data_IF_635609548810
#
_entry.id   IF_635609548810
#
_cell.length_a   1.000
_cell.length_b   1.000
_cell.length_c   1.000
_cell.angle_alpha   90.00
_cell.angle_beta   90.00
_cell.angle_gamma   90.00
#
_symmetry.space_group_name_H-M   'P 1'
#
loop_
_entity.id
_entity.type
_entity.pdbx_description
1 polymer ?
#
# COMPACT_ATOMS: atom_id res chain seq x y z
N UNK A 1 -26.70 39.92 42.42
CA UNK A 1 -26.22 39.58 43.74
C UNK A 1 -25.24 38.66 44.25
N UNK A 2 -23.72 38.74 44.12
CA UNK A 2 -22.90 38.08 44.93
C UNK A 2 -21.85 38.06 44.27
N UNK A 3 -20.72 39.48 44.43
CA UNK A 3 -19.64 38.93 44.17
C UNK A 3 -18.65 38.32 45.04
N UNK A 4 -17.82 37.59 44.16
CA UNK A 4 -16.37 36.85 45.35
C UNK A 4 -15.49 36.82 44.46
N UNK A 5 -14.07 37.32 45.16
CA UNK A 5 -13.21 38.19 44.79
C UNK A 5 -11.98 37.23 44.88
N UNK A 6 -10.87 37.81 43.57
CA UNK A 6 -9.99 37.69 43.59
C UNK A 6 -8.89 36.88 45.12
N UNK A 7 -7.63 36.17 45.07
CA UNK A 7 -6.87 35.82 45.69
C UNK A 7 -5.61 35.72 44.59
N UNK A 8 -5.00 36.68 44.62
CA UNK A 8 -3.33 36.46 43.95
C UNK A 8 -2.12 35.82 44.97
N UNK A 9 -1.31 34.98 44.82
CA UNK A 9 -0.31 34.62 46.01
C UNK A 9 0.91 34.98 44.61
N UNK A 10 1.46 35.72 45.26
CA UNK A 10 3.38 35.15 45.15
C UNK A 10 3.70 34.69 45.84
N UNK A 11 4.88 34.34 44.67
CA UNK A 11 5.99 33.32 45.93
C UNK A 11 7.61 33.55 45.17
N UNK A 12 8.00 34.48 45.81
CA UNK A 12 9.75 35.17 45.48
C UNK A 12 10.67 33.86 44.93
N UNK A 13 11.18 34.40 43.84
CA UNK A 13 12.77 34.01 44.20
C UNK A 13 13.55 33.69 45.29
N UNK A 14 14.08 32.75 45.39
CA UNK A 14 15.59 32.32 46.15
C UNK A 14 16.34 31.71 45.50
N UNK A 15 17.74 32.69 44.91
CA UNK A 15 18.76 31.84 44.48
C UNK A 15 19.87 31.31 45.75
N UNK A 16 20.34 30.33 45.37
CA UNK A 16 21.56 30.15 46.39
C UNK A 16 23.12 29.53 45.80
N UNK A 17 23.70 30.87 45.66
CA UNK A 17 25.06 30.30 45.18
C UNK A 17 25.61 29.82 46.24
N UNK A 18 26.21 28.50 45.45
CA UNK A 18 27.48 28.07 46.30
C UNK A 18 28.59 27.57 45.31
N UNK A 19 29.65 28.36 45.81
CA UNK A 19 30.49 28.73 45.20
C UNK A 19 31.55 27.31 46.36
N UNK A 20 32.35 26.51 45.70
CA UNK A 20 33.35 25.67 46.32
C UNK A 20 34.42 25.48 45.54
N UNK A 21 35.94 25.65 45.99
CA UNK A 21 37.07 26.16 45.23
C UNK A 21 37.81 24.89 44.41
N UNK A 22 39.05 25.31 43.87
CA UNK A 22 39.88 24.86 42.64
C UNK A 22 40.78 23.89 43.86
N UNK A 23 40.82 22.61 43.53
CA UNK A 23 42.50 22.45 43.80
C UNK A 23 43.12 21.56 42.84
N UNK A 24 44.00 21.96 42.14
CA UNK A 24 45.27 21.08 41.53
C UNK A 24 46.17 20.37 41.94
N UNK A 25 45.91 19.21 41.63
CA UNK A 25 47.33 18.57 41.46
C UNK A 25 47.48 17.53 40.28
N UNK A 26 48.92 18.42 39.78
CA UNK A 26 49.21 17.87 38.79
C UNK A 26 50.14 16.28 38.80
N UNK A 27 50.25 15.52 38.00
CA UNK A 27 50.45 14.29 38.04
C UNK A 27 50.56 14.00 36.48
N UNK A 28 51.91 13.74 35.87
CA UNK A 28 52.24 13.82 34.38
C UNK A 28 52.90 12.01 34.73
N UNK A 29 52.10 11.46 34.02
CA UNK A 29 52.62 9.66 33.63
C UNK A 29 52.10 9.44 32.50
N UNK A 30 53.13 9.79 31.37
CA UNK A 30 53.31 9.30 29.85
C UNK A 30 53.29 7.56 29.89
N UNK A 31 52.32 7.75 29.60
CA UNK A 31 52.46 6.04 29.16
C UNK A 31 52.61 6.26 27.52
N UNK A 32 52.90 6.02 27.32
CA UNK A 32 52.98 5.82 25.39
C UNK A 32 52.88 4.57 25.02
N UNK A 33 51.82 4.05 25.10
CA UNK A 33 50.95 3.05 23.68
C UNK A 33 50.72 3.23 22.79
N UNK A 34 51.51 2.71 22.44
CA UNK A 34 51.80 2.19 20.41
C UNK A 34 50.19 1.21 20.69
N UNK A 35 49.16 1.64 20.59
CA UNK A 35 48.29 1.15 19.82
C UNK A 35 48.20 1.20 18.30
N UNK A 36 48.35 -0.24 17.66
CA UNK A 36 48.07 0.04 15.96
C UNK A 36 47.09 0.20 15.82
N UNK A 37 46.51 1.52 15.47
CA UNK A 37 45.12 2.12 14.80
C UNK A 37 44.65 1.20 13.13
N UNK A 38 43.81 0.36 13.24
CA UNK A 38 42.98 0.34 12.84
C UNK A 38 42.17 1.06 12.74
N UNK A 39 42.11 1.97 12.01
CA UNK A 39 40.92 2.91 10.99
C UNK A 39 39.67 2.26 10.69
N UNK A 40 39.43 1.96 12.38
CA UNK A 40 37.77 1.65 11.75
C UNK A 40 36.92 2.52 11.50
N UNK A 41 37.01 3.30 10.02
CA UNK A 41 35.83 3.81 9.58
C UNK A 41 34.61 3.37 9.84
N UNK A 42 33.77 4.68 10.75
CA UNK A 42 32.92 4.08 11.18
C UNK A 42 32.12 3.98 10.48
N UNK A 43 31.83 2.86 10.09
CA UNK A 43 30.72 2.41 9.10
C UNK A 43 29.73 3.18 9.42
N UNK A 44 28.77 4.23 8.56
CA UNK A 44 27.84 5.07 8.44
C UNK A 44 26.23 4.11 7.91
N UNK A 45 25.35 4.08 9.47
CA UNK A 45 24.49 2.80 9.48
C UNK A 45 23.02 3.75 9.18
N UNK A 46 22.24 3.30 8.37
CA UNK A 46 21.15 3.70 7.48
C UNK A 46 19.84 3.31 8.49
N UNK A 47 18.96 3.40 9.00
CA UNK A 47 17.67 3.07 8.76
C UNK A 47 16.71 3.94 8.80
N UNK A 48 15.45 3.58 8.02
CA UNK A 48 14.51 4.17 7.06
C UNK A 48 13.00 3.11 7.67
N UNK A 49 12.25 4.19 8.10
CA UNK A 49 10.53 3.42 7.82
C UNK A 49 9.86 3.70 6.79
N UNK A 50 9.89 1.88 6.17
CA UNK A 50 8.69 1.59 5.32
C UNK A 50 7.25 1.37 5.36
N UNK A 51 6.11 1.88 4.96
CA UNK A 51 5.07 1.79 5.93
C UNK A 51 3.91 1.50 4.56
N UNK A 52 3.18 0.77 5.18
CA UNK A 52 1.85 0.16 4.52
C UNK A 52 0.27 0.22 5.54
N UNK A 53 -0.74 0.29 4.55
CA UNK A 53 -1.94 0.69 5.69
C UNK A 53 -2.51 -1.70 5.46
N UNK A 54 -1.62 -2.10 4.60
CA UNK A 54 -2.33 -3.60 4.58
C UNK A 54 -1.94 -4.54 5.89
N UNK A 55 -3.28 -5.25 6.05
CA UNK A 55 -2.73 -6.24 7.40
C UNK A 55 -1.51 -6.77 6.87
N UNK A 56 -1.06 -7.35 8.25
CA UNK A 56 0.04 -8.78 8.66
C UNK A 56 -0.53 -9.98 7.85
N UNK A 57 0.36 -10.58 7.54
CA UNK A 57 0.22 -12.03 6.79
C UNK A 57 -0.12 -11.81 5.36
N UNK A 58 -0.07 -10.80 4.60
CA UNK A 58 -0.73 -10.43 3.08
C UNK A 58 0.62 -10.39 2.23
N UNK A 59 0.70 -10.58 0.80
CA UNK A 59 2.06 -10.66 -0.11
C UNK A 59 2.16 -8.71 0.00
N UNK A 60 1.39 -8.02 0.42
CA UNK A 60 1.98 -6.29 0.03
C UNK A 60 2.80 -6.12 1.15
N UNK A 61 2.54 -6.93 2.75
CA UNK A 61 3.42 -7.02 3.38
C UNK A 61 4.64 -7.80 3.61
N UNK A 62 4.53 -9.13 3.15
CA UNK A 62 5.99 -9.63 2.69
C UNK A 62 6.25 -9.00 1.49
N UNK A 63 5.91 -8.46 0.82
CA UNK A 63 6.52 -7.18 -0.59
C UNK A 63 7.54 -6.55 -0.01
N UNK A 64 7.15 -5.65 1.20
CA UNK A 64 7.88 -4.58 1.99
C UNK A 64 9.04 -5.06 2.85
N UNK A 65 8.70 -6.52 3.37
CA UNK A 65 9.44 -7.04 4.38
C UNK A 65 10.52 -7.44 3.61
N UNK A 66 10.39 -8.41 2.39
CA UNK A 66 11.40 -8.85 1.67
C UNK A 66 12.60 -8.13 1.05
N UNK A 67 12.19 -6.48 0.16
CA UNK A 67 12.54 -5.85 0.32
C UNK A 67 13.34 -5.09 1.19
N UNK A 68 13.03 -4.75 2.27
CA UNK A 68 14.17 -5.08 3.75
C UNK A 68 14.45 -5.64 4.06
N UNK A 69 14.69 -6.93 3.97
CA UNK A 69 15.71 -7.90 4.09
C UNK A 69 16.36 -7.97 2.76
N UNK A 70 16.52 -8.07 1.82
CA UNK A 70 17.46 -8.00 0.51
C UNK A 70 18.15 -6.28 1.05
N UNK A 71 17.69 -5.11 0.48
CA UNK A 71 18.41 -4.13 0.97
C UNK A 71 19.48 -4.29 2.32
N UNK A 72 19.12 -5.23 3.39
CA UNK A 72 19.98 -4.96 4.57
C UNK A 72 21.29 -5.96 4.20
N UNK A 73 20.93 -7.21 3.15
CA UNK A 73 21.88 -8.39 2.95
C UNK A 73 22.61 -8.05 1.65
N UNK A 74 22.41 -6.98 0.75
CA UNK A 74 23.08 -6.68 -0.32
C UNK A 74 23.93 -5.70 0.18
N UNK A 75 23.29 -4.89 1.06
CA UNK A 75 24.19 -3.41 1.93
C UNK A 75 25.44 -3.83 3.16
N UNK A 76 25.39 -5.60 3.41
CA UNK A 76 26.25 -5.94 4.43
C UNK A 76 25.64 -5.44 5.89
N UNK A 77 24.01 -4.97 5.97
CA UNK A 77 23.83 -4.56 7.21
C UNK A 77 24.30 -3.25 7.42
N UNK A 78 24.72 -2.20 6.12
CA UNK A 78 24.69 -0.68 6.75
C UNK A 78 23.33 -0.23 6.03
N UNK A 79 22.95 -0.35 5.33
CA UNK A 79 21.24 -0.11 5.08
C UNK A 79 20.15 -0.80 5.55
N UNK A 80 19.21 -0.66 6.36
CA UNK A 80 18.29 -0.82 7.25
C UNK A 80 16.44 -0.29 6.48
N UNK A 81 15.81 -1.05 6.78
CA UNK A 81 14.28 -0.76 6.58
C UNK A 81 13.56 -1.49 7.83
N UNK A 82 12.79 -0.50 8.51
CA UNK A 82 11.90 -0.99 9.60
C UNK A 82 10.77 -1.28 8.76
N UNK A 83 10.03 -2.00 8.87
CA UNK A 83 8.51 -2.32 8.17
C UNK A 83 7.50 -1.82 9.28
N UNK A 84 6.33 -1.42 8.90
CA UNK A 84 5.05 -0.77 9.53
C UNK A 84 4.35 -1.16 8.79
N UNK A 85 3.71 -2.50 9.31
CA UNK A 85 2.80 -2.87 8.58
C UNK A 85 0.65 -2.25 9.07
N UNK A 86 0.10 -2.75 8.93
CA UNK A 86 -1.63 -2.57 9.29
C UNK A 86 -1.98 -0.88 9.49
N UNK A 87 -1.75 -0.22 8.75
CA UNK A 87 -1.89 1.01 8.88
C UNK A 87 -1.23 1.54 10.37
N UNK A 88 -0.07 1.51 10.88
CA UNK A 88 0.42 1.48 11.63
C UNK A 88 0.78 3.14 12.16
N UNK A 89 1.03 3.81 11.12
CA UNK A 89 1.54 5.09 10.41
C UNK A 89 0.84 5.68 10.03
N UNK A 90 -0.88 5.11 9.39
CA UNK A 90 -1.46 5.93 8.38
C UNK A 90 -2.52 5.09 7.57
N UNK A 91 -3.67 5.16 7.38
CA UNK A 91 -4.10 4.82 5.86
C UNK A 91 -2.85 5.74 4.78
N UNK A 92 -3.87 4.57 3.37
CA UNK A 92 -3.54 4.97 2.17
C UNK A 92 -3.12 6.16 1.90
N UNK A 93 -4.01 6.86 2.26
CA UNK A 93 -3.64 8.48 1.80
C UNK A 93 -3.03 9.25 2.29
N UNK A 94 -2.51 8.63 4.06
CA UNK A 94 -2.09 9.87 4.92
C UNK A 94 -0.35 9.18 4.57
N UNK A 95 -0.40 7.67 4.02
CA UNK A 95 1.43 7.00 3.87
C UNK A 95 1.71 7.89 2.52
N UNK A 96 0.51 8.50 1.23
CA UNK A 96 1.17 8.98 0.23
C UNK A 96 1.76 10.53 0.26
N UNK A 97 0.71 11.12 1.44
CA UNK A 97 1.40 12.57 2.00
C UNK A 97 2.68 12.57 2.35
N UNK A 98 2.71 11.65 3.62
CA UNK A 98 4.14 11.53 4.33
C UNK A 98 5.23 11.16 3.57
N UNK A 99 4.93 10.01 2.48
CA UNK A 99 6.00 9.84 1.69
C UNK A 99 6.78 11.22 0.70
N UNK A 100 5.49 11.72 -0.17
CA UNK A 100 5.43 12.89 -0.35
C UNK A 100 6.23 13.72 0.32
N UNK A 101 6.34 14.17 1.48
CA UNK A 101 6.97 15.20 2.35
C UNK A 101 8.04 14.38 2.93
N UNK A 102 8.53 13.43 2.46
CA UNK A 102 9.86 12.73 2.79
C UNK A 102 9.79 11.70 4.42
N UNK A 103 9.07 12.24 5.18
CA UNK A 103 8.85 12.04 6.45
C UNK A 103 8.78 10.18 6.63
N UNK A 104 8.27 9.45 5.78
CA UNK A 104 8.29 7.96 5.46
C UNK A 104 8.56 8.21 3.55
N UNK A 105 9.56 7.98 4.10
CA UNK A 105 10.55 7.75 2.53
C UNK A 105 9.62 6.53 1.42
N UNK A 106 9.76 5.36 2.18
CA UNK A 106 8.95 4.56 1.27
C UNK A 106 7.71 3.59 1.93
N UNK A 107 6.95 3.28 0.72
CA UNK A 107 5.58 2.55 0.98
C UNK A 107 5.17 1.63 0.10
N UNK A 108 4.72 0.64 0.41
CA UNK A 108 3.95 -0.23 -0.27
C UNK A 108 2.55 -0.48 -0.30
N UNK A 109 1.75 0.12 -1.15
CA UNK A 109 0.24 -0.39 -1.61
C UNK A 109 -0.32 -0.43 -2.98
N UNK A 110 -1.73 -0.64 -2.88
CA UNK A 110 -2.43 -0.65 -3.62
C UNK A 110 -2.51 0.46 -4.72
N UNK A 111 -2.52 0.48 -6.30
CA UNK A 111 -2.09 1.44 -7.20
C UNK A 111 -3.66 2.38 -6.75
N UNK A 112 -4.46 1.90 -6.62
CA UNK A 112 -5.70 2.68 -6.59
C UNK A 112 -6.10 3.75 -5.57
N UNK A 113 -5.52 3.90 -4.17
CA UNK A 113 -5.46 5.40 -3.84
C UNK A 113 -4.72 6.53 -4.48
N UNK A 114 -3.47 5.76 -4.98
CA UNK A 114 -2.92 6.65 -5.64
C UNK A 114 -3.15 7.62 -6.63
N UNK A 115 -4.04 6.87 -7.70
CA UNK A 115 -5.04 8.21 -8.48
C UNK A 115 -5.39 9.39 -8.18
N UNK A 116 -5.67 9.46 -6.57
CA UNK A 116 -5.81 10.95 -6.41
C UNK A 116 -4.61 12.08 -6.26
N UNK A 117 -3.62 11.38 -6.52
CA UNK A 117 -2.30 12.47 -6.72
C UNK A 117 -1.87 12.04 -8.37
N UNK A 118 -1.89 11.09 -8.60
CA UNK A 118 -1.11 10.75 -9.74
C UNK A 118 -2.69 10.26 -10.76
N UNK A 119 -2.69 11.10 -11.25
CA UNK A 119 -4.17 10.71 -12.18
C UNK A 119 -4.39 9.74 -13.24
N UNK A 120 -3.06 9.38 -13.90
CA UNK A 120 -2.52 8.21 -15.50
C UNK A 120 -2.66 7.19 -14.44
N UNK A 121 -2.16 6.60 -13.45
CA UNK A 121 -2.75 5.49 -12.44
C UNK A 121 -4.09 4.98 -12.82
N UNK A 122 -4.94 5.64 -12.89
CA UNK A 122 -6.73 5.29 -13.28
C UNK A 122 -6.51 4.25 -14.72
N UNK A 123 -5.08 4.34 -15.31
CA UNK A 123 -5.17 3.31 -16.44
C UNK A 123 -5.38 1.55 -15.55
N UNK A 124 -4.99 1.22 -13.93
CA UNK A 124 -5.24 0.08 -13.62
C UNK A 124 -6.57 -0.42 -12.89
N UNK A 125 -7.46 0.98 -13.15
CA UNK A 125 -8.90 1.01 -12.76
C UNK A 125 -9.56 0.45 -14.02
N UNK A 126 -9.23 0.35 -14.83
CA UNK A 126 -10.32 -0.37 -16.21
C UNK A 126 -10.81 -1.76 -15.59
N UNK A 127 -11.75 -1.41 -15.93
CA UNK A 127 -12.43 -2.93 -14.76
C UNK A 127 -12.61 -4.05 -15.93
N UNK A 128 -12.19 -5.53 -15.64
CA UNK A 128 -12.57 -6.47 -16.59
C UNK A 128 -11.55 -6.49 -17.91
N UNK A 129 -10.61 -5.74 -17.26
CA UNK A 129 -8.88 -5.88 -18.67
C UNK A 129 -8.99 -7.52 -19.14
N UNK A 130 -8.29 -7.65 -17.84
CA UNK A 130 -7.40 -8.93 -17.47
C UNK A 130 -8.50 -10.53 -17.26
N UNK A 131 -8.17 -11.34 -18.27
CA UNK A 131 -9.08 -12.51 -17.63
C UNK A 131 -8.02 -13.75 -16.68
N UNK A 132 -6.54 -13.67 -16.70
CA UNK A 132 -5.42 -14.03 -15.89
C UNK A 132 -4.04 -12.76 -15.26
N UNK A 133 -3.92 -13.61 -14.33
CA UNK A 133 -2.68 -12.43 -13.46
C UNK A 133 -1.55 -12.48 -14.69
N UNK A 134 -1.31 -13.73 -15.24
CA UNK A 134 -0.07 -13.31 -16.09
C UNK A 134 -0.40 -12.80 -17.40
N UNK A 135 -1.12 -12.68 -17.83
CA UNK A 135 -1.86 -11.50 -18.79
C UNK A 135 -1.54 -10.04 -18.30
N UNK A 136 -2.17 -9.47 -16.93
CA UNK A 136 -1.61 -8.54 -16.12
C UNK A 136 0.03 -8.42 -16.38
N UNK A 137 0.68 -9.16 -15.65
CA UNK A 137 1.95 -9.27 -15.16
C UNK A 137 2.74 -8.89 -16.70
N UNK A 138 2.23 -9.68 -17.94
CA UNK A 138 3.17 -9.24 -18.92
C UNK A 138 2.89 -7.84 -19.54
N UNK A 139 1.93 -7.31 -19.41
CA UNK A 139 1.70 -5.84 -19.61
C UNK A 139 2.65 -4.72 -18.69
N UNK A 140 2.02 -4.96 -17.41
CA UNK A 140 3.16 -4.11 -16.26
C UNK A 140 4.29 -4.27 -16.65
N UNK A 141 4.72 -5.16 -17.15
CA UNK A 141 6.41 -5.55 -17.34
C UNK A 141 6.65 -5.75 -18.52
N UNK A 142 5.61 -4.99 -19.74
CA UNK A 142 6.85 -4.60 -20.85
C UNK A 142 7.42 -3.16 -20.54
N UNK A 143 8.75 -3.13 -21.18
CA UNK A 143 9.59 -2.03 -21.02
C UNK A 143 9.33 -0.75 -21.39
N UNK A 144 7.60 -0.60 -22.28
CA UNK A 144 7.72 0.64 -22.96
C UNK A 144 6.43 1.17 -21.82
N UNK A 145 5.42 0.48 -21.71
CA UNK A 145 4.52 0.55 -20.42
C UNK A 145 5.01 1.26 -19.38
N UNK A 146 5.87 0.14 -18.75
CA UNK A 146 6.70 0.28 -17.05
C UNK A 146 7.39 1.60 -17.50
N UNK A 147 7.92 2.21 -18.59
CA UNK A 147 8.61 3.55 -18.74
C UNK A 147 7.64 4.79 -18.47
N UNK A 148 6.53 4.60 -19.14
CA UNK A 148 5.29 5.50 -19.32
C UNK A 148 4.77 5.55 -17.80
N UNK A 149 4.69 4.52 -16.68
CA UNK A 149 4.29 4.31 -15.43
C UNK A 149 5.33 5.00 -14.65
N UNK A 150 6.86 4.63 -15.08
CA UNK A 150 7.39 5.18 -14.28
C UNK A 150 7.98 6.82 -14.04
N UNK A 151 7.55 7.53 -15.22
CA UNK A 151 7.72 8.42 -15.56
C UNK A 151 6.22 9.15 -14.63
N UNK A 152 5.43 8.79 -14.72
CA UNK A 152 3.76 8.86 -13.74
C UNK A 152 4.04 9.16 -12.23
N UNK A 153 5.12 8.16 -11.86
CA UNK A 153 5.56 8.35 -10.25
C UNK A 153 6.36 9.42 -10.16
N UNK A 154 7.71 9.05 -11.26
CA UNK A 154 8.88 10.40 -10.87
C UNK A 154 7.77 11.98 -11.01
N UNK A 155 6.91 12.42 -12.18
CA UNK A 155 6.16 13.63 -12.09
C UNK A 155 5.47 13.91 -10.69
N UNK A 156 4.99 12.71 -10.30
CA UNK A 156 4.08 13.13 -9.08
C UNK A 156 4.84 13.24 -7.53
N UNK A 157 6.14 13.13 -7.63
CA UNK A 157 7.26 13.17 -6.50
C UNK A 157 7.92 12.05 -6.18
N UNK A 158 7.35 11.24 -6.97
CA UNK A 158 7.35 8.94 -6.54
C UNK A 158 8.94 8.99 -7.50
N UNK A 159 9.46 7.94 -6.66
CA UNK A 159 10.48 6.95 -7.56
C UNK A 159 9.39 5.30 -7.71
N UNK A 160 8.65 5.01 -8.38
CA UNK A 160 8.60 3.62 -9.14
C UNK A 160 9.94 2.52 -8.64
N UNK A 161 10.18 1.27 -7.50
CA UNK A 161 10.99 0.62 -7.35
C UNK A 161 10.42 -0.63 -7.99
N UNK A 162 9.52 -1.08 -7.72
CA UNK A 162 9.02 -2.51 -8.02
C UNK A 162 7.30 -2.44 -8.37
N UNK A 163 6.49 -3.66 -9.05
CA UNK A 163 5.20 -4.09 -8.76
C UNK A 163 4.80 -5.36 -9.04
N UNK A 164 4.31 -5.36 -8.03
CA UNK A 164 3.32 -7.13 -7.87
C UNK A 164 1.98 -7.01 -7.89
N UNK A 165 1.17 -8.01 -7.78
CA UNK A 165 0.10 -8.49 -7.31
C UNK A 165 -0.10 -9.34 -6.43
N UNK A 166 -1.25 -9.16 -5.91
CA UNK A 166 -2.20 -9.63 -4.45
C UNK A 166 -3.33 -10.79 -5.19
N UNK A 167 -3.38 -11.66 -6.57
CA UNK A 167 -4.57 -11.76 -7.12
C UNK A 167 -5.51 -10.66 -7.82
N UNK A 168 -6.93 -11.24 -7.88
CA UNK A 168 -8.13 -10.49 -8.10
C UNK A 168 -8.42 -9.75 -7.18
N UNK A 169 -9.19 -8.96 -7.03
CA UNK A 169 -10.33 -8.12 -6.40
C UNK A 169 -11.36 -9.07 -6.71
N UNK A 170 -11.93 -9.55 -5.74
CA UNK A 170 -13.74 -10.45 -5.20
C UNK A 170 -14.50 -9.17 -4.58
N UNK A 171 -15.62 -9.75 -4.60
CA UNK A 171 -16.48 -9.11 -3.64
C UNK A 171 -17.07 -10.08 -2.77
N UNK A 172 -16.52 -9.56 -1.17
CA UNK A 172 -17.48 -9.80 -0.16
C UNK A 172 -19.00 -9.74 0.40
N UNK A 173 -20.28 -10.44 0.92
CA UNK A 173 -21.20 -9.89 0.78
C UNK A 173 -22.32 -10.37 1.62
N UNK A 174 -23.02 -10.25 2.64
CA UNK A 174 -24.29 -10.88 3.15
C UNK A 174 -25.35 -11.13 2.42
N UNK A 175 -25.52 -10.45 0.97
CA UNK A 175 -26.45 -11.02 0.45
C UNK A 175 -25.94 -11.91 -1.00
N UNK A 176 -26.53 -12.84 -1.18
CA UNK A 176 -26.24 -13.67 -2.94
C UNK A 176 -26.03 -12.86 -3.38
N UNK A 177 -25.14 -12.85 -4.77
CA UNK A 177 -25.29 -12.55 -5.83
C UNK A 177 -24.82 -13.44 -7.23
N UNK A 178 -26.44 -14.14 -7.80
CA UNK A 178 -26.17 -15.02 -8.80
C UNK A 178 -26.69 -14.29 -10.22
N UNK A 179 -26.73 -13.76 -10.13
CA UNK A 179 -27.40 -12.26 -11.07
C UNK A 179 -26.73 -10.89 -11.15
N UNK A 180 -27.03 -10.27 -12.26
CA UNK A 180 -26.12 -8.95 -11.85
C UNK A 180 -27.20 -7.89 -11.79
N UNK A 181 -28.78 -8.45 -11.55
CA UNK A 181 -29.74 -7.58 -10.64
C UNK A 181 -29.37 -7.94 -9.33
N UNK A 182 -28.79 -8.88 -8.86
CA UNK A 182 -28.53 -8.94 -7.41
C UNK A 182 -27.43 -7.79 -6.33
N UNK A 183 -26.51 -6.96 -7.54
CA UNK A 183 -25.67 -5.92 -7.04
C UNK A 183 -26.33 -4.79 -6.95
N UNK A 184 -28.02 -4.81 -7.38
CA UNK A 184 -28.27 -3.68 -7.00
C UNK A 184 -28.80 -3.01 -5.45
N UNK A 185 -28.34 -2.07 -4.88
CA UNK A 185 -28.32 -1.61 -3.73
C UNK A 185 -27.98 -1.30 -2.74
N UNK A 186 -27.07 -2.77 -3.38
CA UNK A 186 -26.05 -3.49 -2.19
C UNK A 186 -25.16 -2.42 -1.58
N UNK A 187 -24.73 -1.92 -0.21
CA UNK A 187 -23.87 -1.00 0.27
C UNK A 187 -22.64 -1.39 0.50
N UNK A 188 -21.79 -1.46 -0.61
CA UNK A 188 -20.43 -1.88 -0.87
C UNK A 188 -19.78 -0.67 -0.11
N UNK A 189 -18.13 -1.24 0.38
CA UNK A 189 -17.22 -0.28 0.65
C UNK A 189 -16.34 -0.25 -0.87
N UNK A 190 -15.60 1.10 -0.78
CA UNK A 190 -14.54 0.93 -1.61
C UNK A 190 -13.27 1.80 -0.93
N UNK A 191 -12.12 1.24 -1.77
CA UNK A 191 -10.86 2.52 -1.18
C UNK A 191 -11.40 3.82 -1.95
N UNK A 192 -10.82 4.77 -1.59
CA UNK A 192 -11.09 6.35 -2.07
C UNK A 192 -10.69 6.27 -3.26
N UNK A 193 -11.30 5.77 -4.10
CA UNK A 193 -10.86 6.04 -5.38
C UNK A 193 -12.33 6.28 -6.12
N UNK A 194 -12.10 7.13 -7.36
CA UNK A 194 -13.68 7.66 -7.75
C UNK A 194 -13.90 6.57 -9.07
N UNK A 195 -13.17 5.87 -9.51
CA UNK A 195 -13.45 4.90 -10.66
C UNK A 195 -13.98 3.81 -10.17
N UNK A 196 -13.54 3.58 -8.78
CA UNK A 196 -13.97 2.00 -7.85
C UNK A 196 -15.93 2.68 -7.31
N UNK A 197 -15.54 4.08 -7.55
CA UNK A 197 -17.15 4.18 -6.78
C UNK A 197 -17.91 4.71 -8.22
N UNK A 198 -17.90 4.53 -9.29
CA UNK A 198 -18.19 4.80 -10.87
C UNK A 198 -18.35 3.20 -11.35
N UNK A 199 -17.54 2.21 -11.06
CA UNK A 199 -17.76 1.06 -11.81
C UNK A 199 -18.81 0.13 -10.46
N UNK A 200 -18.93 0.05 -9.39
CA UNK A 200 -19.94 -0.50 -8.57
C UNK A 200 -21.39 0.32 -8.71
N UNK A 201 -20.85 1.72 -9.03
CA UNK A 201 -22.55 2.66 -9.24
C UNK A 201 -23.21 2.21 -10.84
N UNK A 202 -22.28 1.83 -11.65
CA UNK A 202 -22.50 1.19 -12.94
C UNK A 202 -23.69 -0.10 -12.65
N UNK A 203 -22.90 -1.03 -11.73
CA UNK A 203 -23.37 -2.37 -11.47
C UNK A 203 -25.12 -2.54 -10.66
N UNK A 204 -25.15 -1.04 -10.08
CA UNK A 204 -26.82 0.06 -9.70
C UNK A 204 -26.49 -0.18 -7.95
N UNK A 205 -25.07 -0.31 -7.17
CA UNK A 205 -24.67 -0.82 -6.47
C UNK A 205 -24.51 0.39 -5.27
N UNK A 206 -24.73 0.16 -3.86
CA UNK A 206 -24.48 1.96 -2.98
C UNK A 206 -22.65 2.13 -2.48
N UNK A 207 -22.04 2.34 -3.27
CA UNK A 207 -21.05 2.42 -3.19
C UNK A 207 -20.11 3.61 -1.65
N UNK A 208 -19.71 3.48 -1.11
CA UNK A 208 -18.96 4.10 -0.08
C UNK A 208 -17.70 3.86 0.06
N UNK A 209 -16.82 5.12 0.00
CA UNK A 209 -15.02 5.36 0.28
C UNK A 209 -15.30 5.09 1.76
N UNK A 210 -14.21 4.38 2.08
CA UNK A 210 -13.47 4.25 3.35
C UNK A 210 -12.72 3.58 3.49
N UNK A 211 -11.30 3.74 4.75
CA UNK A 211 -10.53 4.02 5.18
C UNK A 211 -10.72 2.16 5.83
N UNK A 212 -9.24 1.53 5.13
CA UNK A 212 -9.39 0.22 5.42
C UNK A 212 -9.59 -0.09 6.53
N UNK A 213 -9.23 0.11 7.55
CA UNK A 213 -9.21 -0.03 8.87
C UNK A 213 -10.17 0.42 9.58
N UNK A 214 -11.49 1.03 8.77
CA UNK A 214 -12.84 1.02 9.48
C UNK A 214 -13.47 -0.47 8.78
N UNK A 215 -13.40 -1.13 7.88
CA UNK A 215 -14.24 -1.99 7.02
C UNK A 215 -14.61 -3.20 8.31
N UNK A 216 -13.83 -3.82 8.48
CA UNK A 216 -13.81 -4.65 9.47
C UNK A 216 -15.24 -4.61 10.57
N UNK A 217 -15.23 -3.12 11.27
CA UNK A 217 -16.41 -2.64 12.17
C UNK A 217 -17.64 -1.80 11.27
N UNK A 218 -17.33 -1.61 9.98
CA UNK A 218 -18.58 -0.95 8.98
C UNK A 218 -18.85 -2.12 8.97
N UNK A 219 -18.53 -3.31 8.47
CA UNK A 219 -19.34 -4.75 8.11
C UNK A 219 -20.19 -5.17 9.97
N UNK A 220 -19.39 -5.36 10.43
CA UNK A 220 -20.60 -5.51 11.71
C UNK A 220 -21.21 -4.97 12.25
N UNK A 221 -21.19 -3.70 12.02
CA UNK A 221 -22.11 -2.74 12.75
C UNK A 221 -23.35 -2.17 11.33
N UNK A 222 -23.08 -3.49 10.19
CA UNK A 222 -24.16 -2.97 8.83
C UNK A 222 -23.93 -1.94 8.43
N UNK A 223 -22.72 -1.07 8.59
CA UNK A 223 -23.31 0.15 7.89
C UNK A 223 -22.73 -0.01 6.36
N UNK A 224 -22.09 -0.87 6.29
CA UNK A 224 -22.38 -1.42 4.67
C UNK A 224 -21.98 -3.04 4.66
N UNK A 225 -22.83 -3.50 4.00
CA UNK A 225 -23.27 -4.78 3.46
C UNK A 225 -22.21 -5.76 2.71
N UNK A 226 -21.11 -5.23 1.91
CA UNK A 226 -20.48 -5.42 1.09
C UNK A 226 -18.91 -4.60 1.16
N UNK A 227 -18.16 -5.62 0.89
CA UNK A 227 -16.40 -4.85 0.72
C UNK A 227 -16.23 -6.01 -0.66
N UNK A 228 -14.83 -5.43 -1.60
CA UNK A 228 -13.87 -6.21 -2.56
C UNK A 228 -12.82 -5.91 -2.07
N UNK A 229 -12.15 -6.99 -2.10
CA UNK A 229 -10.03 -7.01 -2.18
C UNK A 229 -10.43 -8.23 -2.55
N UNK A 230 -8.90 -8.63 -2.59
CA UNK A 230 -8.54 -10.43 -2.88
C UNK A 230 -8.68 -11.00 -1.69
N UNK A 231 -8.86 -12.03 -1.88
CA UNK A 231 -8.80 -13.74 -1.02
C UNK A 231 -7.86 -13.07 0.21
N UNK A 232 -6.59 -13.18 0.12
CA UNK A 232 -6.16 -12.90 0.94
C UNK A 232 -5.78 -11.86 2.17
N UNK A 233 -7.07 -10.82 1.86
CA UNK A 233 -6.96 -9.93 2.66
C UNK A 233 -8.14 -9.73 3.40
N UNK A 234 -9.03 -10.53 2.72
CA UNK A 234 -10.26 -11.36 3.50
C UNK A 234 -10.44 -11.96 4.50
N UNK A 235 -9.08 -12.91 4.26
CA UNK A 235 -8.50 -13.91 5.39
C UNK A 235 -7.95 -13.11 6.52
N UNK A 236 -7.19 -12.45 5.76
CA UNK A 236 -5.99 -11.90 6.69
C UNK A 236 -6.55 -10.45 7.97
N UNK A 237 -7.40 -10.34 7.73
CA UNK A 237 -8.33 -9.64 8.01
C UNK A 237 -9.58 -9.36 8.91
N UNK A 238 -10.01 -11.39 8.92
CA UNK A 238 -11.09 -11.94 9.15
C UNK A 238 -12.55 -11.03 8.44
N UNK A 239 -12.41 -11.05 7.35
CA UNK A 239 -13.35 -10.05 7.05
C UNK A 239 -14.86 -11.19 6.93
N UNK A 240 -14.22 -11.91 5.73
CA UNK A 240 -15.09 -13.27 6.07
C UNK A 240 -16.08 -14.13 7.38
N UNK A 241 -15.36 -13.66 8.60
CA UNK A 241 -16.37 -13.53 9.61
C UNK A 241 -17.97 -12.60 9.97
N UNK A 242 -17.60 -11.64 8.86
CA UNK A 242 -18.66 -11.01 9.06
C UNK A 242 -19.59 -10.49 7.67
N UNK A 243 -19.12 -11.78 6.67
CA UNK A 243 -19.83 -12.01 5.13
C UNK A 243 -19.67 -13.24 4.30
N UNK A 244 -21.28 -13.75 4.40
CA UNK A 244 -21.92 -14.91 4.10
C UNK A 244 -21.62 -15.75 2.94
N UNK A 245 -20.90 -14.77 2.07
CA UNK A 245 -20.79 -14.93 0.32
C UNK A 245 -19.33 -14.00 0.10
N UNK A 246 -18.55 -15.19 -0.72
CA UNK A 246 -17.59 -14.23 -1.82
C UNK A 246 -18.01 -14.17 -2.93
N UNK A 247 -17.98 -13.67 -4.31
CA UNK A 247 -18.18 -13.60 -5.19
C UNK A 247 -17.29 -13.28 -6.08
N UNK A 248 -16.69 -13.92 -7.09
CA UNK A 248 -15.68 -14.11 -7.59
C UNK A 248 -16.47 -12.93 -9.05
N UNK A 249 -15.85 -11.46 -8.63
CA UNK A 249 -16.54 -10.55 -9.50
C UNK A 249 -15.17 -10.26 -10.91
N UNK A 250 -13.65 -11.10 -10.00
CA UNK A 250 -12.65 -10.85 -10.55
C UNK A 250 -12.29 -9.50 -11.52
N UNK A 251 -12.54 -8.29 -11.05
CA UNK A 251 -13.25 -6.95 -11.52
C UNK A 251 -12.27 -6.46 -11.88
N UNK A 252 -10.64 -6.39 -10.87
CA UNK A 252 -9.86 -5.72 -11.15
C UNK A 252 -8.44 -6.59 -10.79
N UNK A 253 -7.36 -6.75 -11.23
CA UNK A 253 -5.74 -7.01 -10.67
C UNK A 253 -5.95 -6.17 -9.31
N UNK A 254 -5.29 -6.76 -8.08
CA UNK A 254 -4.56 -6.00 -7.21
C UNK A 254 -3.71 -5.56 -7.27
N UNK A 255 -3.01 -4.95 -8.09
CA UNK A 255 -1.71 -4.17 -7.94
C UNK A 255 -0.85 -3.56 -6.87
N UNK A 256 0.41 -3.65 -6.57
CA UNK A 256 0.62 -2.95 -5.55
C UNK A 256 1.90 -2.64 -6.09
N UNK A 257 2.18 -1.43 -5.95
CA UNK A 257 3.61 -0.86 -6.23
C UNK A 257 4.10 -0.29 -4.87
N UNK A 258 5.54 -0.70 -4.85
CA UNK A 258 6.85 -0.12 -3.86
C UNK A 258 7.07 1.16 -4.39
N UNK A 259 7.17 2.04 -3.77
CA UNK A 259 7.07 3.24 -4.12
C UNK A 259 8.57 4.15 -3.29
N UNK A 260 9.23 4.71 -3.58
CA UNK A 260 10.06 5.71 -2.53
C UNK A 260 9.82 6.89 -3.40
N UNK A 261 10.20 8.55 -2.01
CA UNK A 261 10.69 9.46 -2.28
C UNK A 261 11.79 9.55 -3.43
N UNK A 262 10.81 10.74 -4.35
CA UNK A 262 12.04 10.78 -5.42
C UNK A 262 13.12 11.82 -5.19
N UNK A 263 13.31 12.59 -4.44
CA UNK A 263 14.09 13.65 -4.25
C UNK A 263 15.36 12.33 -2.61
N UNK A 264 14.55 12.31 -1.78
CA UNK A 264 15.24 11.00 -0.95
C UNK A 264 15.95 9.65 -2.14
N UNK A 265 15.51 9.26 -2.93
CA UNK A 265 16.40 8.44 -4.03
C UNK A 265 17.45 9.24 -4.97
N UNK A 266 17.16 10.06 -5.29
CA UNK A 266 18.09 10.99 -5.94
C UNK A 266 19.21 11.11 -5.40
N UNK A 267 18.98 11.42 -3.95
CA UNK A 267 20.00 12.14 -2.49
C UNK A 267 20.85 10.95 -2.64
N UNK A 268 20.60 9.47 -2.26
CA UNK A 268 21.24 8.47 -2.54
C UNK A 268 22.56 8.18 -3.31
N UNK A 269 23.63 8.24 -2.51
CA UNK A 269 24.69 7.89 -3.59
C UNK A 269 24.44 6.30 -4.27
N UNK A 270 25.03 6.42 -5.96
CA UNK A 270 25.22 5.46 -6.85
C UNK A 270 24.93 4.05 -6.52
N UNK A 271 25.51 4.03 -5.43
CA UNK A 271 25.97 2.38 -4.79
C UNK A 271 24.64 2.02 -4.37
N UNK A 272 24.38 2.78 -3.19
CA UNK A 272 22.98 2.80 -2.20
C UNK A 272 21.83 2.80 -3.32
N UNK A 273 21.23 3.40 -4.28
CA UNK A 273 20.43 3.48 -5.14
C UNK A 273 20.71 2.07 -6.06
N UNK A 274 21.79 1.42 -6.52
CA UNK A 274 21.51 -0.12 -7.23
C UNK A 274 21.23 -1.08 -6.34
N UNK A 275 21.70 -0.76 -5.12
CA UNK A 275 21.51 -2.12 -3.85
C UNK A 275 19.41 -1.76 -3.93
N UNK A 276 19.25 -0.71 -3.90
CA UNK A 276 17.92 -0.52 -4.10
C UNK A 276 16.97 -1.05 -4.88
N UNK A 277 17.21 -0.55 -5.96
CA UNK A 277 17.03 -0.98 -7.18
C UNK A 277 16.80 -3.15 -7.38
N UNK A 278 18.59 -3.60 -7.20
CA UNK A 278 18.16 -4.98 -7.15
C UNK A 278 17.36 -5.48 -5.54
N UNK A 279 17.57 -5.24 -5.33
CA UNK A 279 16.37 -5.64 -3.61
C UNK A 279 15.11 -5.40 -3.88
N UNK A 280 14.49 -4.56 -4.70
CA UNK A 280 12.70 -4.24 -5.70
C UNK A 280 12.63 -4.74 -6.37
N UNK A 281 13.56 -5.49 -7.41
CA UNK A 281 13.37 -6.59 -8.08
C UNK A 281 13.44 -7.77 -7.52
N UNK A 282 14.54 -8.29 -6.83
CA UNK A 282 14.22 -9.87 -5.84
C UNK A 282 12.74 -9.66 -5.19
N UNK A 283 12.61 -8.57 -4.27
CA UNK A 283 11.55 -8.86 -3.46
C UNK A 283 9.69 -8.74 -4.45
N UNK A 284 10.19 -8.08 -5.91
CA UNK A 284 8.88 -8.37 -6.65
C UNK A 284 9.16 -9.58 -7.26
N UNK A 285 9.78 -10.50 -7.47
CA UNK A 285 9.60 -11.76 -8.18
C UNK A 285 9.08 -12.93 -6.82
N UNK A 286 10.11 -12.15 -5.61
CA UNK A 286 9.39 -13.05 -4.24
C UNK A 286 8.17 -12.60 -3.74
N UNK A 287 7.16 -11.31 -4.18
CA UNK A 287 5.88 -11.36 -4.06
C UNK A 287 5.17 -12.06 -4.61
N UNK A 288 5.26 -12.30 -5.89
CA UNK A 288 4.58 -12.64 -7.26
C UNK A 288 4.45 -13.91 -6.77
N UNK A 289 5.14 -14.83 -6.58
CA UNK A 289 5.88 -16.17 -6.22
C UNK A 289 4.63 -16.72 -4.81
N UNK A 290 4.51 -15.46 -4.29
CA UNK A 290 3.51 -15.58 -2.48
C UNK A 290 2.10 -15.47 -3.26
N UNK A 291 2.07 -14.42 -4.18
CA UNK A 291 0.79 -14.49 -4.98
C UNK A 291 0.35 -15.43 -5.48
N UNK A 292 0.93 -16.44 -5.98
CA UNK A 292 0.68 -17.67 -6.55
C UNK A 292 0.35 -18.41 -5.56
N UNK A 293 1.21 -18.97 -5.10
CA UNK A 293 1.26 -19.91 -3.75
C UNK A 293 0.18 -20.16 -2.77
N UNK A 294 -0.18 -18.62 -2.55
CA UNK A 294 -1.62 -18.30 -1.01
C UNK A 294 -2.63 -18.62 -1.49
N UNK A 295 -2.88 -18.54 -2.87
CA UNK A 295 -4.80 -18.29 -3.06
C UNK A 295 -5.28 -19.55 -2.61
N UNK A 296 -4.91 -20.65 -3.12
CA UNK A 296 -5.80 -21.68 -2.86
C UNK A 296 -6.02 -21.97 -1.18
N UNK A 297 -5.13 -21.80 -0.39
CA UNK A 297 -5.38 -21.93 1.20
C UNK A 297 -5.91 -20.90 2.05
N UNK A 298 -6.03 -19.34 1.01
CA UNK A 298 -6.96 -18.18 1.30
C UNK A 298 -8.76 -18.79 1.36
N UNK A 299 -8.25 -19.38 -0.01
CA UNK A 299 -9.39 -19.95 -0.49
C UNK A 299 -10.32 -20.99 0.46
N UNK A 300 -9.62 -21.89 0.75
CA UNK A 300 -9.76 -23.46 1.35
C UNK A 300 -10.35 -22.15 3.11
N UNK A 301 -9.49 -20.85 3.91
CA UNK A 301 -10.21 -20.55 4.94
C UNK A 301 -11.29 -20.08 4.73
N UNK A 302 -11.72 -19.53 4.00
CA UNK A 302 -12.88 -19.06 3.58
C UNK A 302 -13.96 -20.24 3.85
N UNK A 303 -14.02 -21.10 3.02
CA UNK A 303 -14.92 -22.09 2.55
C UNK A 303 -15.01 -23.10 4.05
N UNK A 304 -14.00 -22.93 4.43
CA UNK A 304 -13.72 -23.64 6.12
C UNK A 304 -14.68 -23.15 7.11
N UNK A 305 -14.67 -21.59 6.88
CA UNK A 305 -15.70 -20.74 7.87
C UNK A 305 -16.85 -21.08 7.97
N UNK A 306 -17.39 -21.56 6.67
CA UNK A 306 -18.79 -21.42 5.89
C UNK A 306 -19.10 -20.48 5.01
N UNK A 307 -18.10 -19.24 4.65
CA UNK A 307 -18.69 -18.62 3.81
C UNK A 307 -18.59 -19.32 2.20
N UNK A 308 -19.82 -18.87 1.93
CA UNK A 308 -20.09 -19.67 0.56
C UNK A 308 -19.48 -18.82 -0.80
N UNK A 309 -18.64 -19.98 -1.71
CA UNK A 309 -17.75 -18.22 -2.84
C UNK A 309 -18.89 -19.08 -4.08
N UNK A 310 -19.15 -18.04 -4.51
CA UNK A 310 -20.14 -17.87 -6.03
C UNK A 310 -19.27 -17.06 -7.07
N UNK A 311 -19.10 -18.30 -7.79
CA UNK A 311 -18.64 -18.20 -9.35
C UNK A 311 -19.89 -17.67 -9.97
N UNK A 312 -19.58 -16.28 -10.82
CA UNK A 312 -20.27 -15.57 -11.69
C UNK A 312 -20.84 -16.53 -13.19
N UNK A 313 -21.37 -16.62 -13.58
CA UNK A 313 -22.20 -16.85 -15.27
C UNK A 313 -21.26 -16.02 -15.94
N UNK A 314 -21.09 -16.97 -17.15
CA UNK A 314 -20.44 -15.65 -18.59
C UNK A 314 -21.58 -14.91 -18.86
N UNK A 315 -22.98 -15.30 -18.62
CA UNK A 315 -23.64 -14.00 -18.81
C UNK A 315 -23.58 -12.65 -18.25
N UNK A 316 -23.54 -12.74 -16.61
CA UNK A 316 -23.05 -12.71 -15.64
C UNK A 316 -21.79 -11.55 -16.00
N UNK A 317 -21.18 -11.97 -16.27
CA UNK A 317 -19.82 -11.51 -16.37
C UNK A 317 -19.52 -10.51 -17.83
N UNK A 318 -20.37 -10.71 -18.75
CA UNK A 318 -20.57 -10.00 -19.79
C UNK A 318 -21.91 -8.75 -19.36
N UNK A 319 -22.60 -9.07 -18.73
CA UNK A 319 -23.60 -7.99 -18.38
C UNK A 319 -22.53 -6.70 -17.20
N UNK A 320 -21.55 -7.38 -16.48
CA UNK A 320 -20.80 -6.41 -15.94
C UNK A 320 -19.66 -6.09 -16.61
N UNK A 321 -19.49 -6.33 -17.42
CA UNK A 321 -18.37 -5.61 -18.72
C UNK A 321 -19.38 -4.33 -19.30
N UNK A 322 -20.10 -4.71 -20.16
CA UNK A 322 -21.05 -4.20 -20.59
C UNK A 322 -21.41 -2.72 -20.09
N UNK A 323 -21.94 -2.69 -18.79
CA UNK A 323 -21.92 -1.84 -17.88
C UNK A 323 -20.78 -0.80 -17.33
N UNK A 324 -19.71 -1.32 -17.43
CA UNK A 324 -18.53 -0.80 -17.21
C UNK A 324 -18.27 0.10 -18.25
N UNK A 325 -18.49 0.23 -18.93
CA UNK A 325 -18.22 1.04 -20.50
C UNK A 325 -17.98 2.52 -20.01
N UNK A 326 -19.01 2.96 -19.79
CA UNK A 326 -18.79 4.80 -19.00
C UNK A 326 -17.57 4.63 -18.22
N UNK A 327 -17.03 4.03 -17.22
CA UNK A 327 -15.66 3.81 -16.72
C UNK A 327 -14.57 4.17 -17.25
N UNK A 328 -14.68 2.97 -18.48
CA UNK A 328 -13.83 3.53 -19.92
C UNK A 328 -13.32 4.49 -20.34
N UNK A 329 -15.00 5.21 -20.43
CA UNK A 329 -14.73 6.65 -21.29
C UNK A 329 -14.11 7.49 -20.28
N UNK A 330 -14.81 7.53 -19.05
CA UNK A 330 -14.29 8.55 -17.99
C UNK A 330 -12.73 8.37 -17.49
N UNK A 331 -12.04 7.41 -18.02
CA UNK A 331 -10.65 7.17 -17.51
C UNK A 331 -10.04 7.56 -19.08
N UNK A 332 -10.54 7.09 -19.70
CA UNK A 332 -9.94 7.80 -21.23
C UNK A 332 -9.64 8.94 -21.34
N UNK A 333 -11.05 9.97 -20.88
CA UNK A 333 -10.63 11.53 -20.81
C UNK A 333 -9.53 12.16 -20.13
N UNK A 334 -9.69 11.52 -19.18
CA UNK A 334 -8.34 11.90 -17.98
C UNK A 334 -6.92 11.46 -18.27
N UNK A 335 -6.49 10.11 -18.72
CA UNK A 335 -5.39 9.91 -18.47
C UNK A 335 -4.98 9.91 -20.05
N UNK A 336 -3.33 10.33 -20.13
CA UNK A 336 -2.80 10.75 -21.13
C UNK A 336 -2.85 8.95 -22.41
N UNK A 337 -3.30 9.92 -23.84
CA UNK A 337 -3.58 8.77 -24.67
C UNK A 337 -2.72 7.55 -24.70
N UNK A 338 -1.30 7.95 -24.67
CA UNK A 338 -0.35 7.00 -24.74
C UNK A 338 -0.36 5.93 -23.93
N UNK A 339 -0.53 6.45 -22.55
CA UNK A 339 -0.66 5.31 -21.18
C UNK A 339 -1.90 3.95 -21.76
N UNK A 340 -2.92 5.19 -21.81
CA UNK A 340 -4.35 3.94 -22.50
C UNK A 340 -3.73 3.27 -23.51
N UNK A 341 -3.86 4.19 -24.75
CA UNK A 341 -2.96 2.86 -25.72
C UNK A 341 -2.03 2.00 -25.74
N UNK A 342 -1.27 2.02 -24.95
CA UNK A 342 -0.40 1.14 -24.68
C UNK A 342 -0.98 0.05 -23.53
N UNK A 343 -1.38 0.26 -22.43
CA UNK A 343 -1.95 -0.61 -21.98
C UNK A 343 -3.09 -1.59 -22.42
N UNK A 344 -3.89 -0.85 -23.23
CA UNK A 344 -5.25 -1.55 -24.12
C UNK A 344 -4.50 -2.62 -25.47
N UNK A 345 -3.08 -1.96 -25.92
CA UNK A 345 -2.85 -2.75 -26.82
C UNK A 345 -2.40 -4.34 -26.44
N UNK A 346 -3.02 -5.17 -27.85
CA UNK A 346 -3.14 -6.84 -27.64
C UNK A 346 -4.54 -7.11 -26.69
N UNK A 347 -4.75 -6.48 -25.72
CA UNK A 347 -6.01 -6.99 -25.49
C UNK A 347 -7.36 -7.06 -26.31
N UNK A 348 -8.13 -8.62 -26.24
CA UNK A 348 -8.63 -8.26 -27.23
C UNK A 348 -10.16 -8.29 -26.24
N UNK A 349 -10.87 -7.52 -26.24
CA UNK A 349 -12.24 -7.35 -25.64
C UNK A 349 -13.75 -8.07 -26.76
#
# INVERSE_FOLDING_TARGET
>A
MKKFTTATTDIKKRRILHVVPVLAAAGILSVVLTGCGSSDEEVQRYSWPLATASPEDTVTQLFAEKFAEEVSDLSNGKMKIQVYANSTLGGDRDLLETCSDGDIPFVVQNTAPQVSFMSDLAVFDLPCVFDSLDDCRKKIDDPEFYSLISDVYTDGGYHLLGMADQGFRVMSTNKAVNSFADFKGQKIRTMENSYHLAFWKALGANPTPMSFSEVYIGLQQHTIDAQENPYEVIVSNNLYEQQDYVVETNHLPHLISLIVNDEFFKDLPKDEQEIMTEAAQLATEYAREQSDARIADKIATIEESGTEIITLSDKTRKEIRDASKGVYESIREVIDPKIYDSYMEGIKK
#
